data_IF_326083837406
#
_entry.id   IF_326083837406
#
_cell.length_a   1.000
_cell.length_b   1.000
_cell.length_c   1.000
_cell.angle_alpha   90.00
_cell.angle_beta   90.00
_cell.angle_gamma   90.00
#
_symmetry.space_group_name_H-M   'P 1'
#
loop_
_entity.id
_entity.type
_entity.pdbx_description
1 polymer ?
#
# COMPACT_ATOMS: atom_id res chain seq x y z
N UNK A 1 -1.36 10.72 -4.51
CA UNK A 1 -2.72 9.41 -4.83
C UNK A 1 -1.76 8.74 -3.22
N UNK A 2 -2.27 7.98 -2.70
CA UNK A 2 -2.43 7.25 -0.95
C UNK A 2 -3.40 6.26 -1.19
N UNK A 3 -2.25 5.17 -0.55
CA UNK A 3 -2.90 3.34 -0.48
C UNK A 3 -3.85 3.67 0.64
N UNK A 4 -5.22 3.35 0.12
CA UNK A 4 -6.26 3.21 1.10
C UNK A 4 -7.64 3.27 0.12
N UNK A 5 -8.83 3.00 1.12
CA UNK A 5 -9.82 2.78 0.82
C UNK A 5 -10.56 4.04 -0.60
N UNK A 6 -10.67 3.50 -1.58
CA UNK A 6 -10.92 4.66 -2.54
C UNK A 6 -12.36 5.10 -2.49
N UNK A 7 -12.98 4.61 -1.93
CA UNK A 7 -14.93 4.45 -1.60
C UNK A 7 -14.70 5.40 -0.12
N UNK A 8 -13.51 6.58 0.36
CA UNK A 8 -13.45 6.94 1.59
C UNK A 8 -13.40 8.10 1.04
N UNK A 9 -12.41 8.28 -0.10
CA UNK A 9 -12.27 10.14 -0.72
C UNK A 9 -13.56 11.07 -0.47
N UNK A 10 -14.99 10.85 -0.76
CA UNK A 10 -15.78 11.88 -0.41
C UNK A 10 -15.65 12.41 1.25
N UNK A 11 -15.08 11.57 1.83
CA UNK A 11 -14.68 11.58 3.54
C UNK A 11 -13.69 12.01 4.33
N UNK A 12 -12.61 12.17 2.54
CA UNK A 12 -11.52 12.44 3.50
C UNK A 12 -11.02 13.53 4.05
N UNK A 13 -11.81 14.78 4.25
CA UNK A 13 -11.83 15.84 4.92
C UNK A 13 -11.98 15.23 6.44
N UNK A 14 -12.26 14.02 6.73
CA UNK A 14 -12.87 13.96 8.49
C UNK A 14 -11.83 13.45 8.77
N UNK A 15 -10.26 12.82 7.70
CA UNK A 15 -9.32 12.54 8.73
C UNK A 15 -8.27 14.16 9.32
N UNK A 16 -8.57 15.53 8.84
CA UNK A 16 -8.21 16.30 9.35
C UNK A 16 -8.83 16.78 10.02
N UNK A 17 -9.74 16.14 11.38
CA UNK A 17 -10.29 16.92 12.84
C UNK A 17 -9.61 16.48 13.28
N UNK A 18 -9.88 17.00 14.77
CA UNK A 18 -8.59 16.98 15.62
C UNK A 18 -8.37 15.64 16.73
N UNK A 19 -8.06 14.55 15.66
CA UNK A 19 -8.01 13.24 15.99
C UNK A 19 -6.95 12.85 17.03
N UNK A 20 -6.83 12.25 18.08
CA UNK A 20 -5.84 11.70 18.73
C UNK A 20 -5.32 10.73 18.11
N UNK A 21 -4.17 10.42 17.61
CA UNK A 21 -3.62 8.96 16.88
C UNK A 21 -3.30 7.91 17.77
N UNK A 22 -3.14 6.64 17.44
CA UNK A 22 -3.82 6.25 15.79
C UNK A 22 -5.06 5.94 15.80
N UNK A 23 -5.28 6.40 14.61
CA UNK A 23 -6.96 6.21 13.96
C UNK A 23 -6.83 5.36 12.54
N UNK A 24 -7.86 4.72 12.78
CA UNK A 24 -8.27 3.99 11.24
C UNK A 24 -9.99 4.12 10.79
N UNK A 25 -9.69 4.55 9.31
CA UNK A 25 -10.94 3.65 8.52
C UNK A 25 -11.00 2.42 8.68
N UNK A 26 -12.13 2.06 9.03
CA UNK A 26 -12.88 0.48 8.92
C UNK A 26 -13.93 0.65 7.96
N UNK A 27 -13.64 -0.32 7.08
CA UNK A 27 -14.52 -0.63 5.90
C UNK A 27 -15.28 -2.19 6.03
N UNK A 28 -16.46 -2.29 6.19
CA UNK A 28 -17.30 -3.55 6.23
C UNK A 28 -17.59 -3.52 5.30
N UNK A 29 -17.82 -4.74 4.47
CA UNK A 29 -19.23 -5.44 3.49
C UNK A 29 -19.86 -6.76 3.68
N UNK A 30 -21.35 -6.82 3.51
CA UNK A 30 -22.17 -8.09 3.75
C UNK A 30 -22.03 -8.25 2.21
N UNK A 31 -22.23 -9.80 2.08
CA UNK A 31 -22.51 -10.53 1.12
C UNK A 31 -24.24 -10.23 1.11
N UNK A 32 -24.85 -10.31 -0.49
CA UNK A 32 -26.10 -10.59 -0.22
C UNK A 32 -26.77 -11.74 -0.28
N UNK A 33 -26.42 -12.61 -0.27
CA UNK A 33 -26.68 -14.09 -0.21
C UNK A 33 -26.93 -14.80 1.35
N UNK A 34 -25.78 -13.70 2.40
CA UNK A 34 -25.98 -14.03 3.50
C UNK A 34 -25.19 -15.33 4.19
N UNK A 35 -25.06 -16.04 3.75
CA UNK A 35 -24.41 -17.05 3.67
C UNK A 35 -22.67 -16.90 4.06
N UNK A 36 -22.18 -16.33 3.43
CA UNK A 36 -20.73 -15.76 3.79
C UNK A 36 -20.37 -14.31 5.08
N UNK A 37 -19.54 -14.49 5.66
CA UNK A 37 -19.53 -13.80 6.99
C UNK A 37 -19.08 -12.64 5.89
N UNK A 38 -19.92 -11.61 6.36
CA UNK A 38 -18.59 -10.29 5.35
C UNK A 38 -17.44 -9.77 5.64
N UNK A 39 -17.09 -9.20 5.20
CA UNK A 39 -15.36 -8.48 5.16
C UNK A 39 -15.32 -7.37 5.40
N UNK A 40 -14.35 -7.61 6.52
CA UNK A 40 -13.50 -6.00 7.52
C UNK A 40 -12.23 -5.80 6.84
N UNK A 41 -11.93 -4.24 6.43
CA UNK A 41 -10.76 -4.25 6.42
C UNK A 41 -10.45 -2.74 7.43
N UNK A 42 -9.28 -2.75 8.26
CA UNK A 42 -8.52 -1.95 8.39
C UNK A 42 -7.49 -0.92 8.05
N UNK A 43 -8.03 0.22 7.48
CA UNK A 43 -6.80 1.30 7.20
C UNK A 43 -6.03 1.88 8.13
N UNK A 44 -4.71 1.94 8.91
CA UNK A 44 -4.74 2.44 10.10
C UNK A 44 -3.66 3.40 9.86
N UNK A 45 -4.33 4.56 10.74
CA UNK A 45 -3.02 5.80 10.18
C UNK A 45 -1.98 6.14 12.03
N UNK A 46 -1.08 6.30 11.95
CA UNK A 46 -0.20 6.51 13.20
C UNK A 46 0.72 7.75 12.45
N UNK A 47 1.38 8.34 13.36
CA UNK A 47 2.11 9.84 13.57
C UNK A 47 2.98 9.59 12.41
N UNK A 48 3.52 8.50 12.42
CA UNK A 48 5.01 7.98 11.04
C UNK A 48 4.37 7.11 10.03
N UNK A 49 3.02 7.17 10.50
CA UNK A 49 2.78 6.30 8.73
C UNK A 49 3.12 6.78 7.59
N UNK A 50 3.58 6.28 6.60
CA UNK A 50 3.41 7.17 5.22
C UNK A 50 2.55 7.77 4.76
N UNK A 51 1.24 6.97 4.72
CA UNK A 51 0.03 7.69 4.32
C UNK A 51 -0.49 9.20 5.30
N UNK A 52 -0.31 8.90 6.34
CA UNK A 52 -0.53 9.85 6.98
C UNK A 52 0.18 11.34 7.05
N UNK A 53 1.54 10.94 6.91
CA UNK A 53 2.23 11.88 6.21
C UNK A 53 1.98 12.55 5.09
N UNK A 54 1.83 11.57 4.45
CA UNK A 54 1.66 12.00 2.51
C UNK A 54 0.11 12.98 2.93
N UNK A 55 -1.01 12.36 3.43
CA UNK A 55 -2.53 13.23 3.91
C UNK A 55 -2.02 14.80 4.48
N UNK A 56 -1.07 15.18 5.43
CA UNK A 56 -0.72 15.90 6.08
C UNK A 56 0.51 17.09 4.80
N UNK A 57 1.20 16.35 4.27
CA UNK A 57 2.06 16.94 2.86
C UNK A 57 1.00 17.65 2.38
N UNK A 58 0.51 16.97 1.44
CA UNK A 58 -0.48 17.29 0.81
C UNK A 58 -1.49 18.58 0.91
N UNK A 59 -2.00 18.41 2.22
CA UNK A 59 -2.92 19.37 2.60
C UNK A 59 -2.56 21.06 2.70
N UNK A 60 -0.54 20.63 2.91
CA UNK A 60 0.05 21.74 3.71
C UNK A 60 0.17 22.20 2.09
N UNK A 61 0.29 21.98 1.12
CA UNK A 61 0.83 22.26 -0.16
C UNK A 61 -0.33 22.35 -1.44
N UNK A 62 -1.29 22.18 -0.72
CA UNK A 62 -3.18 22.11 -1.14
C UNK A 62 -2.84 21.16 -2.33
N UNK A 63 -2.22 20.42 -2.11
CA UNK A 63 -2.35 19.34 -3.01
C UNK A 63 -3.67 18.21 -3.74
N UNK A 64 -3.89 18.25 -4.52
CA UNK A 64 -4.99 17.17 -4.82
C UNK A 64 -4.67 15.63 -3.97
N UNK A 65 -5.87 15.29 -3.37
CA UNK A 65 -5.53 13.85 -2.82
C UNK A 65 -6.73 12.78 -3.06
N UNK A 66 -6.33 11.75 -3.30
CA UNK A 66 -7.02 10.55 -3.55
C UNK A 66 -6.44 9.52 -2.64
N UNK A 67 -7.45 8.66 -2.61
CA UNK A 67 -6.91 7.22 -1.96
C UNK A 67 -7.45 6.60 -3.11
N UNK A 68 -6.71 5.11 -3.15
CA UNK A 68 -6.84 4.76 -4.76
C UNK A 68 -6.76 3.28 -4.52
N UNK A 69 -7.23 2.78 -3.29
CA UNK A 69 -6.67 1.13 -3.30
C UNK A 69 -8.00 1.18 -3.27
N UNK A 70 -8.39 -0.36 -3.80
CA UNK A 70 -9.81 -1.60 -4.18
C UNK A 70 -10.56 -1.52 -3.32
N UNK A 71 -11.47 -0.85 -3.18
CA UNK A 71 -13.03 -1.03 -1.53
C UNK A 71 -13.08 -2.41 -1.44
N UNK A 72 -13.04 -2.84 -0.14
CA UNK A 72 -13.32 -4.01 0.61
C UNK A 72 -14.18 -5.10 -0.27
N UNK A 73 -15.64 -4.28 -0.29
CA UNK A 73 -16.65 -4.89 -1.03
C UNK A 73 -16.29 -5.03 -2.41
N UNK A 74 -15.42 -4.55 -3.01
CA UNK A 74 -14.90 -4.69 -4.46
C UNK A 74 -13.66 -6.08 -4.82
N UNK A 75 -13.53 -6.40 -3.52
CA UNK A 75 -12.31 -7.47 -3.84
C UNK A 75 -12.87 -8.62 -4.29
N UNK A 76 -12.43 -9.37 -4.68
CA UNK A 76 -13.03 -11.19 -4.98
C UNK A 76 -12.61 -11.44 -3.78
N UNK A 77 -13.19 -13.29 -4.26
CA UNK A 77 -13.37 -13.99 -2.60
C UNK A 77 -12.55 -15.26 -3.81
N UNK A 78 -11.95 -15.07 -5.19
CA UNK A 78 -11.43 -15.99 -5.96
C UNK A 78 -10.29 -16.84 -5.06
N UNK A 79 -10.41 -17.76 -4.41
CA UNK A 79 -9.28 -18.43 -3.23
C UNK A 79 -8.01 -18.40 -4.48
N UNK A 80 -7.22 -18.04 -4.17
CA UNK A 80 -6.46 -18.03 -5.39
C UNK A 80 -5.38 -19.19 -4.63
N UNK A 81 -5.32 -20.44 -5.14
CA UNK A 81 -4.40 -21.77 -4.76
C UNK A 81 -2.78 -21.40 -4.90
N UNK A 82 -2.79 -20.44 -5.32
CA UNK A 82 -1.10 -19.82 -5.92
C UNK A 82 -0.31 -19.98 -4.33
N UNK A 83 0.54 -20.17 -4.44
CA UNK A 83 1.41 -19.70 -3.35
C UNK A 83 1.35 -18.31 -3.01
N UNK A 84 1.61 -18.10 -2.00
CA UNK A 84 1.93 -16.64 -0.96
C UNK A 84 3.31 -15.94 -1.36
N UNK A 85 3.43 -15.57 -2.90
CA UNK A 85 4.71 -15.66 -3.67
C UNK A 85 5.46 -14.62 -2.67
N UNK A 86 4.77 -13.68 -2.11
CA UNK A 86 5.25 -12.45 -0.98
C UNK A 86 5.81 -13.38 0.28
N UNK A 87 5.16 -14.21 0.60
CA UNK A 87 5.95 -15.02 2.08
C UNK A 87 6.75 -16.00 1.43
N UNK A 88 6.96 -16.47 0.05
CA UNK A 88 8.04 -17.62 -0.35
C UNK A 88 8.80 -16.70 -0.77
N UNK A 89 9.21 -14.98 -1.18
CA UNK A 89 9.62 -14.61 -1.82
C UNK A 89 10.84 -13.65 -0.67
N UNK A 90 9.87 -13.41 0.67
CA UNK A 90 10.89 -13.36 1.94
C UNK A 90 11.68 -14.71 2.58
N UNK A 91 11.17 -15.68 2.46
CA UNK A 91 11.91 -16.73 3.17
C UNK A 91 13.44 -16.93 2.63
N UNK A 92 13.21 -16.60 1.10
CA UNK A 92 14.54 -16.88 0.12
C UNK A 92 15.29 -15.62 0.71
N UNK A 93 14.42 -14.35 0.99
CA UNK A 93 15.74 -13.36 1.48
C UNK A 93 16.21 -13.61 2.98
N UNK A 94 15.59 -14.34 3.87
CA UNK A 94 15.75 -14.42 5.05
C UNK A 94 17.29 -15.66 4.87
N UNK A 95 16.94 -16.62 4.32
CA UNK A 95 18.10 -17.52 3.57
C UNK A 95 19.29 -16.49 3.25
N UNK A 96 18.62 -16.25 2.40
CA UNK A 96 20.19 -15.39 1.38
C UNK A 96 20.88 -14.27 2.63
N UNK A 97 20.03 -13.63 3.37
CA UNK A 97 21.35 -12.97 3.97
C UNK A 97 21.50 -13.46 5.51
N UNK A 98 21.31 -14.53 6.17
CA UNK A 98 21.46 -15.62 7.11
C UNK A 98 20.30 -15.10 8.14
N UNK A 99 19.51 -13.95 7.93
CA UNK A 99 18.44 -13.77 9.24
C UNK A 99 17.55 -14.65 9.31
N UNK A 100 17.07 -14.26 10.48
CA UNK A 100 16.00 -15.14 11.39
C UNK A 100 14.75 -15.19 11.13
N UNK A 101 14.64 -14.04 11.16
CA UNK A 101 12.94 -13.31 10.79
C UNK A 101 13.20 -11.79 9.75
N UNK A 102 12.31 -11.32 9.96
CA UNK A 102 12.23 -10.04 8.68
C UNK A 102 12.43 -8.72 9.76
N UNK A 103 12.25 -9.22 11.19
CA UNK A 103 12.41 -7.95 11.87
C UNK A 103 14.07 -7.48 12.28
N UNK A 104 14.67 -8.12 11.90
CA UNK A 104 15.93 -8.51 12.16
C UNK A 104 16.76 -8.36 10.88
N UNK A 105 16.16 -8.91 9.87
CA UNK A 105 16.37 -8.10 8.35
C UNK A 105 16.06 -6.49 8.42
N UNK A 106 15.34 -5.94 8.69
CA UNK A 106 14.60 -4.79 8.69
C UNK A 106 15.59 -3.99 9.24
N UNK A 107 15.82 -3.93 10.62
CA UNK A 107 16.50 -3.66 11.52
C UNK A 107 18.00 -3.11 11.07
N UNK A 108 18.83 -4.54 10.48
CA UNK A 108 19.77 -4.27 10.02
C UNK A 108 20.18 -3.32 8.22
N UNK A 109 19.41 -3.77 7.45
CA UNK A 109 18.79 -2.81 6.20
C UNK A 109 18.68 -1.30 6.22
N UNK A 110 17.70 -0.81 7.11
CA UNK A 110 17.01 -0.05 6.90
C UNK A 110 16.50 0.54 8.49
N UNK A 111 16.89 0.59 9.53
CA UNK A 111 17.17 1.32 10.80
C UNK A 111 18.76 2.01 11.12
N UNK A 112 19.58 1.67 10.50
CA UNK A 112 20.45 2.01 10.60
C UNK A 112 20.82 3.60 9.98
N UNK A 113 20.82 4.74 11.23
CA UNK A 113 20.80 5.78 10.52
C UNK A 113 22.12 6.36 9.86
N UNK A 114 23.15 5.37 9.82
CA UNK A 114 24.59 5.66 8.88
C UNK A 114 24.27 5.91 7.40
N UNK A 115 23.06 4.58 6.94
CA UNK A 115 22.36 4.08 5.92
C UNK A 115 21.65 5.32 5.33
N UNK A 116 20.94 6.43 5.84
CA UNK A 116 19.96 7.30 5.73
C UNK A 116 20.26 7.77 4.11
N UNK A 117 21.27 8.20 3.40
CA UNK A 117 21.73 8.56 2.54
C UNK A 117 21.35 7.70 1.61
N UNK A 118 21.19 6.33 1.44
CA UNK A 118 21.16 4.97 0.71
C UNK A 118 20.20 4.68 1.06
N UNK A 119 19.37 5.41 2.04
CA UNK A 119 18.08 4.58 2.29
C UNK A 119 16.73 4.09 1.01
N UNK A 120 16.50 5.19 0.15
CA UNK A 120 16.03 5.06 -0.78
C UNK A 120 16.04 3.92 -1.98
N UNK A 121 17.08 3.97 -2.25
CA UNK A 121 17.62 3.15 -3.30
C UNK A 121 17.94 1.73 -2.27
N UNK A 122 17.97 1.41 -1.22
CA UNK A 122 18.19 0.30 -0.84
C UNK A 122 16.57 -0.06 -0.43
N UNK A 123 15.36 0.63 -0.52
CA UNK A 123 14.28 0.07 -0.24
C UNK A 123 13.83 -0.40 -1.88
N UNK A 124 14.09 0.68 -2.88
CA UNK A 124 13.36 0.29 -4.46
C UNK A 124 14.24 -1.14 -4.66
N UNK A 125 15.20 -1.33 -4.17
CA UNK A 125 16.18 -2.42 -4.85
C UNK A 125 15.60 -3.99 -3.74
N UNK A 126 15.25 -3.79 -2.41
CA UNK A 126 14.71 -4.83 -1.90
C UNK A 126 13.63 -4.85 -2.18
N UNK A 127 12.34 -4.13 -2.81
CA UNK A 127 10.98 -4.66 -2.73
C UNK A 127 10.79 -4.85 -4.16
N UNK A 128 11.82 -4.51 -5.57
CA UNK A 128 12.02 -4.97 -6.50
C UNK A 128 12.63 -6.47 -7.07
N UNK A 129 13.32 -6.98 -5.81
CA UNK A 129 13.84 -8.25 -5.49
C UNK A 129 12.63 -9.13 -4.45
N UNK A 130 12.25 -8.60 -3.23
CA UNK A 130 10.97 -9.16 -2.88
C UNK A 130 9.62 -9.62 -3.93
N UNK A 131 9.33 -8.37 -4.91
CA UNK A 131 8.61 -9.01 -6.04
C UNK A 131 9.30 -10.06 -7.14
N UNK A 132 10.35 -9.28 -7.71
CA UNK A 132 10.86 -10.48 -8.27
C UNK A 132 10.17 -10.20 -9.72
N UNK A 133 9.95 -11.33 -10.25
CA UNK A 133 9.08 -11.74 -11.94
C UNK A 133 7.45 -11.99 -11.46
N UNK A 134 7.27 -11.95 -9.86
CA UNK A 134 5.62 -12.12 -9.65
C UNK A 134 5.05 -11.07 -10.01
N UNK A 135 3.61 -11.91 -10.90
CA UNK A 135 2.44 -10.99 -11.08
C UNK A 135 2.00 -10.66 -9.54
N UNK A 136 2.15 -11.10 -8.37
CA UNK A 136 1.50 -10.94 -7.34
C UNK A 136 0.05 -12.04 -7.09
N UNK A 137 -0.21 -12.25 -6.16
CA UNK A 137 -1.95 -12.90 -5.83
C UNK A 137 -2.93 -12.44 -6.45
N UNK A 138 -4.32 -12.73 -6.82
CA UNK A 138 -5.64 -12.37 -7.68
C UNK A 138 -5.85 -10.87 -7.03
N UNK A 139 -5.95 -10.74 -5.39
CA UNK A 139 -6.42 -9.45 -4.96
C UNK A 139 -5.38 -8.43 -5.15
N UNK A 140 -3.73 -8.56 -5.27
CA UNK A 140 -2.89 -8.06 -5.46
C UNK A 140 -3.03 -7.65 -6.93
N UNK A 141 -2.86 -8.41 -8.12
CA UNK A 141 -3.46 -8.31 -9.27
C UNK A 141 -4.65 -7.07 -9.25
N UNK A 142 -6.06 -7.41 -8.57
CA UNK A 142 -6.80 -6.12 -8.81
C UNK A 142 -6.40 -5.35 -8.06
N UNK A 143 -6.15 -4.82 -6.90
CA UNK A 143 -5.83 -3.72 -6.23
C UNK A 143 -4.55 -2.65 -7.34
N UNK A 144 -3.68 -3.54 -7.63
CA UNK A 144 -2.68 -2.70 -8.98
C UNK A 144 -3.54 -2.62 -9.88
N UNK A 145 -4.44 -3.33 -10.85
CA UNK A 145 -5.52 -3.01 -11.59
C UNK A 145 -5.85 -1.28 -11.96
N UNK A 146 -6.94 -1.47 -10.08
CA UNK A 146 -7.73 -0.58 -9.58
C UNK A 146 -6.76 1.05 -9.09
N UNK A 147 -5.47 0.60 -8.92
CA UNK A 147 -4.62 1.61 -8.71
C UNK A 147 -4.05 2.28 -9.54
N UNK A 148 -3.89 1.17 -10.88
CA UNK A 148 -3.28 1.80 -12.48
C UNK A 148 -4.04 2.86 -12.56
N UNK A 149 -5.68 2.45 -12.78
CA UNK A 149 -6.30 3.50 -13.56
C UNK A 149 -6.40 4.63 -12.63
N UNK A 150 -6.38 4.80 -11.59
CA UNK A 150 -6.36 6.24 -10.63
C UNK A 150 -5.32 6.77 -10.99
N UNK A 151 -3.69 6.54 -11.24
CA UNK A 151 -2.76 7.11 -11.83
C UNK A 151 -2.83 7.29 -12.98
N UNK A 152 -3.63 6.45 -14.12
CA UNK A 152 -3.69 7.18 -15.78
C UNK A 152 -4.44 8.00 -15.51
N UNK A 153 -5.72 7.94 -14.46
CA UNK A 153 -6.57 9.16 -14.28
C UNK A 153 -6.30 10.45 -14.24
N UNK A 154 -5.08 10.59 -13.27
CA UNK A 154 -4.59 11.55 -12.34
C UNK A 154 -3.49 12.11 -13.69
N UNK A 155 -2.67 11.42 -14.53
CA UNK A 155 -1.51 11.62 -15.11
C UNK A 155 -2.44 12.58 -16.30
N UNK A 156 -3.71 11.55 -16.79
CA UNK A 156 -4.18 12.40 -17.52
C UNK A 156 -4.98 14.04 -17.57
N UNK A 157 -4.89 14.35 -16.20
CA UNK A 157 -5.02 15.82 -16.08
C UNK A 157 -4.66 16.99 -16.67
N UNK A 158 -3.20 16.14 -16.39
CA UNK A 158 -1.93 16.89 -16.94
C UNK A 158 -1.94 18.31 -15.73
N UNK A 159 -1.99 18.08 -14.50
CA UNK A 159 -2.46 19.62 -13.61
C UNK A 159 -1.41 19.16 -12.60
N UNK A 160 0.56 18.54 -12.98
CA UNK A 160 1.39 19.18 -12.36
C UNK A 160 1.53 17.48 -12.19
N UNK A 161 3.05 17.59 -10.98
CA UNK A 161 3.25 15.71 -10.91
C UNK A 161 2.51 15.09 -9.99
N UNK A 162 2.46 13.36 -10.32
CA UNK A 162 1.62 12.46 -9.84
C UNK A 162 2.97 12.14 -8.57
N UNK A 163 2.54 12.38 -7.52
CA UNK A 163 3.02 11.59 -6.32
C UNK A 163 2.37 10.14 -5.80
N UNK A 164 2.87 8.90 -5.46
CA UNK A 164 2.00 7.57 -5.06
C UNK A 164 2.71 7.34 -3.69
N UNK A 165 2.07 6.99 -2.90
CA UNK A 165 2.41 6.54 -1.73
C UNK A 165 1.44 4.76 -1.35
N UNK A 166 2.10 3.98 -1.37
CA UNK A 166 2.02 2.51 -1.59
C UNK A 166 2.87 2.04 -0.90
N UNK A 167 2.32 0.88 -0.68
CA UNK A 167 3.00 -0.47 0.28
C UNK A 167 4.46 -1.02 -0.71
N UNK A 168 5.34 -1.10 0.19
CA UNK A 168 6.79 -1.69 -0.98
C UNK A 168 6.14 -2.96 -2.29
N UNK A 169 4.92 -3.43 -1.63
CA UNK A 169 5.19 -4.58 -2.91
C UNK A 169 4.51 -4.21 -3.74
N UNK A 170 3.54 -3.12 -3.68
CA UNK A 170 3.02 -2.77 -5.32
C UNK A 170 3.62 -1.57 -6.29
N UNK A 171 5.05 -0.65 -5.50
CA UNK A 171 5.50 0.19 -5.85
C UNK A 171 6.32 -0.75 -6.90
N UNK A 172 6.84 -1.73 -7.08
CA UNK A 172 7.91 -2.03 -8.26
C UNK A 172 6.69 -2.38 -9.44
N UNK A 173 5.29 -2.36 -9.40
CA UNK A 173 4.58 -2.90 -10.94
C UNK A 173 3.89 -1.17 -10.61
N UNK A 174 3.56 -0.68 -9.58
CA UNK A 174 3.23 0.78 -10.48
C UNK A 174 4.03 1.79 -11.14
N UNK A 175 5.65 1.56 -10.45
CA UNK A 175 6.44 2.28 -11.57
C UNK A 175 6.62 2.07 -12.66
N UNK A 176 5.91 0.68 -13.31
CA UNK A 176 6.44 0.53 -15.07
C UNK A 176 5.61 0.83 -15.82
N UNK A 177 4.23 1.13 -15.32
CA UNK A 177 3.14 1.66 -16.27
C UNK A 177 3.63 3.04 -17.31
#
# INVERSE_FOLDING_TARGET
MIEGPADFNDRVDELFLAHQLPVAIYSYCQYQDGAAPGRGAWTPFAEFSPEWQALQAARRIQAQTYFIDLPCWAQSEEVDDSPDTQEESQALLLRATRMDNSDTLWDHLFEDESQQTALPSALAHYFAQLRGDSPGDALNRQREAFMARWIGWAMQQNNGDVLVVCGGWHAPALAKM
#
